data_IF_100602064181
#
_entry.id   IF_100602064181
#
_cell.length_a   1.000
_cell.length_b   1.000
_cell.length_c   1.000
_cell.angle_alpha   90.00
_cell.angle_beta   90.00
_cell.angle_gamma   90.00
#
_symmetry.space_group_name_H-M   'P 1'
#
loop_
_entity.id
_entity.type
_entity.pdbx_description
1 polymer ?
#
# COMPACT_ATOMS: atom_id res chain seq x y z
N UNK A 1 -3.65 27.14 -3.45
CA UNK A 1 -2.06 26.63 -3.92
C UNK A 1 -2.16 27.47 -5.81
N UNK A 2 -1.16 28.41 -6.47
CA UNK A 2 -1.18 28.78 -7.73
C UNK A 2 -1.04 27.98 -8.32
N UNK A 3 -1.59 28.31 -9.80
CA UNK A 3 -1.45 27.36 -10.98
C UNK A 3 0.05 26.99 -11.75
N UNK A 4 0.93 28.45 -11.11
CA UNK A 4 2.16 28.23 -11.38
C UNK A 4 3.03 27.12 -10.72
N UNK A 5 2.87 26.97 -9.35
CA UNK A 5 3.18 26.07 -8.58
C UNK A 5 2.75 24.42 -8.83
N UNK A 6 1.95 24.40 -9.30
CA UNK A 6 0.98 23.10 -9.95
C UNK A 6 2.10 22.58 -10.47
N UNK A 7 1.94 23.27 -11.81
CA UNK A 7 3.56 23.47 -12.99
C UNK A 7 4.52 22.51 -12.76
N UNK A 8 5.10 23.81 -11.61
CA UNK A 8 6.54 23.44 -11.27
C UNK A 8 6.52 21.84 -10.37
N UNK A 9 5.35 21.56 -10.10
CA UNK A 9 5.70 20.67 -9.36
C UNK A 9 5.05 18.86 -10.01
N UNK A 10 4.45 19.24 -11.29
CA UNK A 10 4.03 18.51 -12.03
C UNK A 10 5.42 18.14 -12.78
N UNK A 11 6.45 19.43 -13.66
CA UNK A 11 7.58 18.92 -14.10
C UNK A 11 8.41 18.11 -13.00
N UNK A 12 8.56 19.01 -11.85
CA UNK A 12 9.45 18.16 -11.08
C UNK A 12 9.44 16.59 -10.65
N UNK A 13 8.13 15.92 -10.36
CA UNK A 13 7.75 15.09 -9.87
C UNK A 13 7.84 13.98 -11.55
N UNK A 14 7.21 14.73 -12.81
CA UNK A 14 7.81 13.91 -14.14
C UNK A 14 9.13 13.71 -14.18
N UNK A 15 10.16 14.73 -13.73
CA UNK A 15 11.57 14.81 -14.24
C UNK A 15 12.43 13.31 -13.20
N UNK A 16 12.27 13.42 -11.96
CA UNK A 16 12.24 12.76 -11.03
C UNK A 16 11.78 11.23 -11.16
N UNK A 17 10.55 10.87 -11.37
CA UNK A 17 10.18 9.71 -12.13
C UNK A 17 10.86 9.12 -13.01
N UNK A 18 10.96 10.30 -14.23
CA UNK A 18 11.83 9.78 -15.47
C UNK A 18 13.23 9.68 -14.95
N UNK A 19 13.96 10.28 -14.07
CA UNK A 19 15.35 10.00 -13.35
C UNK A 19 14.91 8.50 -12.89
N UNK A 20 14.61 8.59 -12.02
CA UNK A 20 14.64 7.03 -11.41
C UNK A 20 14.42 5.61 -12.46
N UNK A 21 13.44 5.87 -13.56
CA UNK A 21 13.39 4.78 -14.47
C UNK A 21 14.68 4.60 -15.30
N UNK A 22 15.16 5.89 -15.42
CA UNK A 22 16.67 5.74 -16.50
C UNK A 22 17.27 5.45 -16.03
N UNK A 23 17.94 5.95 -14.67
CA UNK A 23 19.01 5.25 -13.39
C UNK A 23 18.54 3.61 -13.95
N UNK A 24 17.70 2.94 -13.92
CA UNK A 24 17.51 1.83 -14.22
C UNK A 24 17.89 0.66 -15.41
N UNK A 25 17.28 2.04 -16.47
CA UNK A 25 17.38 1.78 -17.73
C UNK A 25 18.90 1.45 -18.17
N UNK A 26 19.84 2.49 -17.85
CA UNK A 26 21.17 3.03 -18.46
C UNK A 26 22.00 1.93 -17.78
N UNK A 27 21.37 1.68 -16.22
CA UNK A 27 21.98 0.44 -15.14
C UNK A 27 22.57 -0.83 -15.86
N UNK A 28 21.25 -1.25 -16.41
CA UNK A 28 20.84 -2.18 -17.20
C UNK A 28 21.73 -2.83 -18.27
N UNK A 29 22.73 -2.30 -18.49
CA UNK A 29 23.53 -2.46 -19.73
C UNK A 29 25.35 -3.02 -19.47
N UNK A 30 25.86 -2.42 -18.14
CA UNK A 30 26.96 -2.40 -17.40
C UNK A 30 26.81 -2.82 -15.87
N UNK A 31 25.97 -3.41 -15.31
CA UNK A 31 26.22 -3.64 -13.91
C UNK A 31 25.16 -4.99 -14.17
N UNK A 32 25.54 -6.24 -13.90
CA UNK A 32 25.01 -7.34 -13.55
C UNK A 32 24.33 -7.12 -11.87
N UNK A 33 23.09 -6.69 -12.56
CA UNK A 33 22.20 -6.79 -11.37
C UNK A 33 22.01 -8.23 -10.52
N UNK A 34 22.54 -8.29 -8.55
CA UNK A 34 22.37 -9.99 -8.35
C UNK A 34 21.47 -9.95 -8.02
N UNK A 35 20.97 -11.21 -8.56
CA UNK A 35 19.73 -11.74 -8.42
C UNK A 35 19.13 -11.96 -7.43
N UNK A 36 19.43 -11.69 -6.45
CA UNK A 36 18.79 -11.06 -5.04
C UNK A 36 18.01 -9.59 -4.80
N UNK A 37 19.29 -8.75 -5.68
CA UNK A 37 17.91 -7.88 -5.57
C UNK A 37 17.04 -7.65 -6.77
N UNK A 38 17.13 -8.04 -7.55
CA UNK A 38 16.20 -8.22 -8.77
C UNK A 38 14.97 -8.79 -8.75
N UNK A 39 14.88 -9.65 -7.37
CA UNK A 39 13.73 -10.86 -7.03
C UNK A 39 13.17 -10.00 -5.46
N UNK A 40 14.43 -8.16 -5.18
CA UNK A 40 13.60 -7.87 -3.67
C UNK A 40 12.77 -6.46 -4.78
N UNK A 41 13.10 -6.32 -5.99
CA UNK A 41 12.15 -5.34 -6.67
C UNK A 41 11.00 -5.50 -6.95
N UNK A 42 10.43 -7.12 -7.32
CA UNK A 42 9.41 -7.50 -7.45
C UNK A 42 8.59 -7.35 -6.78
N UNK A 43 9.12 -7.49 -5.19
CA UNK A 43 8.05 -7.33 -3.78
C UNK A 43 8.00 -6.35 -3.48
N UNK A 44 8.41 -5.18 -3.95
CA UNK A 44 8.61 -3.38 -3.67
C UNK A 44 7.32 -3.11 -3.82
N UNK A 45 6.10 -3.70 -4.84
CA UNK A 45 4.97 -3.01 -4.64
C UNK A 45 4.36 -3.18 -3.88
N UNK A 46 4.17 -5.15 -3.78
CA UNK A 46 3.06 -5.30 -2.69
C UNK A 46 3.91 -4.91 -1.22
N UNK A 47 5.26 -4.91 -0.95
CA UNK A 47 5.24 -4.31 0.34
C UNK A 47 5.09 -2.80 0.74
N UNK A 48 5.11 -2.15 -0.53
CA UNK A 48 5.14 -0.62 -0.53
C UNK A 48 3.55 -0.45 -0.19
N UNK A 49 2.45 -1.08 -0.25
CA UNK A 49 0.82 -1.56 -0.33
C UNK A 49 0.65 -1.89 1.38
N UNK A 50 1.73 -2.85 1.27
CA UNK A 50 1.30 -3.20 3.29
C UNK A 50 1.97 -2.34 3.97
N UNK A 51 2.71 -1.63 3.31
CA UNK A 51 2.98 -0.55 4.16
C UNK A 51 2.67 0.94 4.63
N UNK A 52 1.69 1.11 3.62
CA UNK A 52 0.79 1.85 3.64
C UNK A 52 -0.74 1.61 4.47
N UNK A 53 -1.32 0.08 4.23
CA UNK A 53 -2.09 0.17 4.80
C UNK A 53 -2.35 -0.17 6.11
N UNK A 54 -0.94 -0.92 6.35
CA UNK A 54 -0.95 -1.31 7.71
C UNK A 54 -0.68 -0.31 9.16
N UNK A 55 -0.40 0.89 9.08
CA UNK A 55 -0.41 2.15 9.76
C UNK A 55 -2.16 2.91 9.87
N UNK A 56 -2.34 2.67 8.66
CA UNK A 56 -3.67 2.61 8.73
C UNK A 56 -4.99 2.04 9.52
N UNK A 57 -4.45 0.56 9.25
CA UNK A 57 -5.70 -0.30 10.49
C UNK A 57 -4.91 -0.45 11.84
N UNK A 58 -3.49 -0.26 12.36
CA UNK A 58 -3.24 0.08 13.89
C UNK A 58 -3.03 0.92 14.21
N UNK A 59 -3.41 2.01 14.06
CA UNK A 59 -2.75 3.29 14.37
C UNK A 59 -4.42 4.39 14.29
N UNK A 60 -4.58 4.63 15.48
CA UNK A 60 -5.66 5.60 15.46
C UNK A 60 -5.13 6.89 16.68
N UNK A 61 -5.59 8.01 15.88
CA UNK A 61 -5.11 9.08 16.35
C UNK A 61 -3.40 9.32 17.12
N UNK A 62 -2.94 8.76 16.17
CA UNK A 62 -1.27 9.01 16.56
C UNK A 62 -0.87 7.46 17.45
N UNK A 63 -1.57 7.05 18.22
CA UNK A 63 -1.59 6.20 19.10
C UNK A 63 -1.67 4.30 18.24
N UNK A 64 -0.37 3.46 18.87
CA UNK A 64 -1.22 1.94 18.61
C UNK A 64 -2.26 1.67 19.24
N UNK A 65 -3.32 1.35 18.60
CA UNK A 65 -4.50 0.66 18.94
C UNK A 65 -4.70 -0.60 18.87
N UNK A 66 -3.97 -1.87 19.49
CA UNK A 66 -4.35 -2.90 19.48
C UNK A 66 -5.37 -3.23 20.52
N UNK A 67 -6.56 -2.94 20.42
CA UNK A 67 -7.62 -3.35 21.18
C UNK A 67 -8.53 -4.18 20.68
N UNK A 68 -9.63 -5.10 21.00
CA UNK A 68 -10.31 -5.58 20.10
C UNK A 68 -11.84 -4.66 20.25
N UNK A 69 -11.95 -3.11 20.68
CA UNK A 69 -12.51 -1.91 20.03
C UNK A 69 -11.99 -1.76 18.79
N UNK A 70 -11.29 -1.67 18.26
CA UNK A 70 -10.80 -0.89 17.30
C UNK A 70 -11.42 -2.43 15.73
N UNK A 71 -12.43 -1.42 15.67
CA UNK A 71 -13.21 -1.86 14.32
C UNK A 71 -12.44 -2.30 13.25
N UNK A 72 -11.47 -1.37 12.78
CA UNK A 72 -10.81 -1.44 11.46
C UNK A 72 -10.17 -2.69 11.62
N UNK A 73 -9.21 -3.12 12.85
CA UNK A 73 -7.85 -4.25 13.08
C UNK A 73 -8.87 -4.74 12.77
N UNK A 74 -9.60 -5.28 13.21
CA UNK A 74 -10.60 -6.74 13.50
C UNK A 74 -11.20 -6.78 11.47
N UNK A 75 -11.80 -5.89 11.08
CA UNK A 75 -12.02 -6.00 9.64
C UNK A 75 -11.16 -6.17 8.87
N UNK A 76 -9.81 -5.83 9.04
CA UNK A 76 -8.63 -6.01 8.51
C UNK A 76 -8.01 -7.50 8.96
N UNK A 77 -8.31 -8.07 9.62
CA UNK A 77 -8.10 -9.65 10.38
C UNK A 77 -9.15 -10.38 9.21
N UNK A 78 -10.28 -9.92 9.32
CA UNK A 78 -11.41 -10.57 8.93
C UNK A 78 -11.20 -10.90 7.38
N UNK A 79 -10.84 -9.27 6.30
CA UNK A 79 -10.25 -9.05 5.09
C UNK A 79 -9.37 -10.18 5.22
N UNK A 80 -7.98 -9.91 5.39
CA UNK A 80 -7.07 -10.67 5.24
C UNK A 80 -8.12 -12.42 5.57
N UNK A 81 -8.32 -12.94 5.89
CA UNK A 81 -9.20 -14.65 6.34
C UNK A 81 -9.84 -14.84 4.93
N UNK A 82 -10.31 -13.61 4.17
CA UNK A 82 -11.74 -13.91 3.46
C UNK A 82 -10.80 -14.06 2.31
N UNK A 83 -9.29 -13.21 1.93
CA UNK A 83 -9.04 -13.11 0.56
C UNK A 83 -7.94 -14.17 0.47
N UNK A 84 -7.12 -15.02 1.60
CA UNK A 84 -6.57 -16.20 2.22
C UNK A 84 -7.66 -17.55 1.65
N UNK A 85 -9.11 -17.36 1.94
CA UNK A 85 -10.14 -18.52 1.16
C UNK A 85 -10.36 -18.24 -0.08
N UNK A 86 -10.96 -17.32 -0.32
CA UNK A 86 -11.64 -17.34 -1.48
C UNK A 86 -10.52 -16.27 -2.55
N UNK A 87 -9.87 -16.25 -2.73
CA UNK A 87 -8.72 -16.20 -3.75
C UNK A 87 -8.57 -14.67 -4.41
N UNK A 88 -9.70 -14.07 -4.12
CA UNK A 88 -10.93 -13.32 -5.28
C UNK A 88 -10.47 -11.94 -4.40
N UNK A 89 -10.71 -10.67 -5.10
CA UNK A 89 -10.88 -9.39 -5.08
C UNK A 89 -11.93 -8.77 -4.28
N UNK A 90 -12.56 -9.12 -4.98
CA UNK A 90 -14.47 -9.24 -5.44
C UNK A 90 -14.67 -9.52 -3.62
N UNK A 91 -14.52 -10.58 -3.57
CA UNK A 91 -15.09 -10.73 -1.83
C UNK A 91 -14.26 -10.99 -1.20
N UNK A 92 -13.14 -10.45 -1.48
CA UNK A 92 -12.32 -9.60 0.05
C UNK A 92 -12.53 -8.34 0.61
N UNK A 93 -13.12 -7.60 -0.69
CA UNK A 93 -13.65 -6.48 -0.66
C UNK A 93 -14.81 -5.92 0.19
N UNK A 94 -15.48 -7.26 -0.30
CA UNK A 94 -17.12 -7.28 -0.11
C UNK A 94 -17.18 -7.24 1.34
N UNK A 95 -16.49 -8.24 1.68
CA UNK A 95 -16.41 -9.39 2.99
C UNK A 95 -15.82 -8.25 4.02
N UNK A 96 -14.75 -7.29 3.94
CA UNK A 96 -14.06 -6.59 4.78
C UNK A 96 -14.76 -5.36 4.57
N UNK A 97 -15.49 -4.72 3.74
CA UNK A 97 -16.27 -4.00 3.67
C UNK A 97 -17.75 -4.23 4.60
N UNK A 98 -18.21 -5.54 4.55
CA UNK A 98 -19.39 -5.86 5.22
C UNK A 98 -19.13 -6.05 7.01
N UNK A 99 -18.13 -6.63 7.39
CA UNK A 99 -17.61 -6.64 8.73
C UNK A 99 -17.19 -5.29 9.13
N UNK A 100 -16.61 -3.95 8.38
CA UNK A 100 -16.10 -3.03 8.84
C UNK A 100 -17.71 -2.11 9.17
N UNK A 101 -18.62 -2.47 8.39
CA UNK A 101 -20.10 -2.17 8.49
C UNK A 101 -20.67 -2.47 9.70
N UNK A 102 -20.86 -3.78 10.28
CA UNK A 102 -20.94 -4.16 10.48
C UNK A 102 -20.53 -4.37 12.55
N UNK A 103 -18.61 -4.07 12.46
CA UNK A 103 -19.04 -3.88 13.67
C UNK A 103 -19.04 -2.02 14.26
N UNK A 104 -18.71 -1.40 13.33
CA UNK A 104 -19.07 -0.02 13.80
C UNK A 104 -20.87 0.39 13.72
N UNK A 105 -21.42 -0.31 13.13
CA UNK A 105 -23.16 -0.34 13.66
C UNK A 105 -23.04 -1.06 14.77
N UNK A 106 -22.22 -1.97 15.65
CA UNK A 106 -22.86 -2.55 17.02
C UNK A 106 -21.94 -1.60 17.98
N UNK A 107 -20.68 -0.35 17.66
CA UNK A 107 -19.62 0.03 18.80
C UNK A 107 -20.95 1.55 18.78
#
# INVERSE_FOLDING_TARGET
>A
MSQMTLLWVFIGAGLATFLIRLSFIAVEGRVRLPAWFRTALQFVPAAMLSALIAPDLLMRDGAVFVSPHNARLIAGVVAIVIAARTRSVGWTIAGGMAALVALEALI
#
